data_IF_127153453575
#
_entry.id   IF_127153453575
#
_cell.length_a   1.000
_cell.length_b   1.000
_cell.length_c   1.000
_cell.angle_alpha   90.00
_cell.angle_beta   90.00
_cell.angle_gamma   90.00
#
_symmetry.space_group_name_H-M   'P 1'
#
loop_
_entity.id
_entity.type
_entity.pdbx_description
1 polymer ?
#
# COMPACT_ATOMS: atom_id res chain seq x y z
N UNK A 1 14.46 23.75 -9.14
CA UNK A 1 15.11 23.03 -8.91
C UNK A 1 15.31 21.89 -7.39
N UNK A 2 15.36 22.79 -6.76
CA UNK A 2 15.46 21.81 -5.25
C UNK A 2 14.33 20.70 -4.77
N UNK A 3 13.51 20.73 -5.38
CA UNK A 3 12.55 19.35 -5.50
C UNK A 3 13.14 18.11 -6.07
N UNK A 4 13.92 18.10 -7.50
CA UNK A 4 14.22 17.51 -8.15
C UNK A 4 15.43 16.84 -8.07
N UNK A 5 16.12 17.02 -7.04
CA UNK A 5 17.45 16.66 -6.53
C UNK A 5 16.80 16.16 -5.08
N UNK A 6 15.70 16.39 -4.27
CA UNK A 6 15.22 15.28 -3.18
C UNK A 6 14.50 13.88 -3.93
N UNK A 7 14.52 14.01 -5.20
CA UNK A 7 14.08 12.85 -5.77
C UNK A 7 14.79 11.76 -6.24
N UNK A 8 16.03 12.21 -6.38
CA UNK A 8 17.04 11.42 -6.30
C UNK A 8 17.92 10.83 -5.79
N UNK A 9 17.78 11.70 -4.81
CA UNK A 9 18.55 11.00 -3.55
C UNK A 9 17.66 9.94 -2.92
N UNK A 10 16.15 10.25 -2.95
CA UNK A 10 15.32 9.29 -2.36
C UNK A 10 14.78 7.83 -2.92
N UNK A 11 15.40 8.12 -4.36
CA UNK A 11 15.27 6.77 -5.55
C UNK A 11 16.51 5.94 -5.53
N UNK A 12 17.87 6.37 -4.59
CA UNK A 12 19.14 6.26 -4.26
C UNK A 12 18.47 5.13 -3.34
N UNK A 13 18.32 5.68 -2.24
CA UNK A 13 17.52 4.82 -1.00
C UNK A 13 16.58 3.85 -1.22
N UNK A 14 15.60 4.27 -1.91
CA UNK A 14 14.70 2.99 -2.27
C UNK A 14 15.67 1.73 -2.90
N UNK A 15 16.64 1.82 -4.27
CA UNK A 15 17.25 1.29 -4.54
C UNK A 15 17.98 0.51 -3.67
N UNK A 16 18.55 1.48 -2.85
CA UNK A 16 19.65 0.40 -1.78
C UNK A 16 18.30 -0.73 -0.32
N UNK A 17 17.48 -0.27 -0.11
CA UNK A 17 16.94 -0.96 0.75
C UNK A 17 15.39 -1.53 0.35
N UNK A 18 15.44 -1.47 -1.24
CA UNK A 18 14.34 -2.10 -1.39
C UNK A 18 14.34 -3.65 -0.88
N UNK A 19 15.58 -4.30 -1.27
CA UNK A 19 15.76 -5.84 -1.01
C UNK A 19 15.85 -6.06 0.18
N UNK A 20 15.97 -4.91 1.46
CA UNK A 20 15.69 -5.22 2.87
C UNK A 20 14.63 -4.96 2.98
N UNK A 21 13.84 -4.53 2.52
CA UNK A 21 12.23 -3.82 2.98
C UNK A 21 11.16 -5.32 2.86
N UNK A 22 11.38 -5.35 1.28
CA UNK A 22 10.75 -6.32 0.83
C UNK A 22 11.02 -7.91 1.76
N UNK A 23 12.69 -8.26 1.93
CA UNK A 23 12.26 -9.45 2.99
C UNK A 23 11.82 -9.40 4.11
N UNK A 24 12.14 -8.03 5.14
CA UNK A 24 11.38 -7.83 6.25
C UNK A 24 9.61 -8.21 6.17
N UNK A 25 9.16 -7.24 5.01
CA UNK A 25 7.24 -7.85 4.72
C UNK A 25 7.58 -9.40 4.51
N UNK A 26 7.98 -9.74 3.82
CA UNK A 26 8.37 -11.57 3.22
C UNK A 26 7.96 -12.37 4.61
N UNK A 27 8.40 -11.65 6.08
CA UNK A 27 8.85 -12.44 6.93
C UNK A 27 7.55 -13.03 7.65
N UNK A 28 6.51 -11.15 7.74
CA UNK A 28 5.65 -11.05 8.25
C UNK A 28 4.47 -11.88 7.30
N UNK A 29 4.52 -11.45 6.29
CA UNK A 29 3.31 -12.09 5.18
C UNK A 29 2.87 -13.31 4.82
N UNK A 30 4.13 -13.85 4.65
CA UNK A 30 4.32 -14.58 3.71
C UNK A 30 4.03 -15.40 1.92
N UNK A 31 3.55 -14.09 1.78
CA UNK A 31 3.12 -13.77 0.47
C UNK A 31 4.21 -12.85 -0.42
N UNK A 32 4.31 -12.84 -1.41
CA UNK A 32 5.00 -12.24 -2.04
C UNK A 32 4.32 -10.72 -2.36
N UNK A 33 3.05 -10.68 -3.18
CA UNK A 33 2.09 -9.81 -3.51
C UNK A 33 1.69 -9.31 -2.13
N UNK A 34 1.37 -9.67 -1.12
CA UNK A 34 1.42 -8.61 0.28
C UNK A 34 2.57 -7.61 0.74
N UNK A 35 3.94 -9.01 0.55
CA UNK A 35 4.99 -7.91 0.80
C UNK A 35 5.23 -7.02 -0.09
N UNK A 36 5.25 -7.12 -1.17
CA UNK A 36 5.35 -5.79 -2.22
C UNK A 36 4.41 -4.77 -1.94
N UNK A 37 3.20 -5.19 -1.80
CA UNK A 37 1.99 -3.49 -1.37
C UNK A 37 2.79 -2.88 -0.07
N UNK A 38 2.92 -3.96 0.89
CA UNK A 38 3.31 -3.11 2.09
C UNK A 38 4.81 -2.76 1.98
N UNK A 39 5.87 -3.12 1.26
CA UNK A 39 6.91 -2.69 1.13
C UNK A 39 7.11 -1.21 0.18
N UNK A 40 5.65 -0.66 -0.56
CA UNK A 40 5.56 0.27 -1.72
C UNK A 40 5.06 1.58 -0.57
N UNK A 41 3.61 0.67 0.31
CA UNK A 41 3.39 1.55 1.05
C UNK A 41 4.07 2.36 2.33
N UNK A 42 5.55 1.22 2.95
CA UNK A 42 6.05 1.72 3.64
C UNK A 42 7.14 2.79 2.96
N UNK A 43 7.44 2.58 1.65
CA UNK A 43 8.09 3.79 0.67
C UNK A 43 7.37 4.96 0.57
N UNK A 44 6.29 4.58 0.65
CA UNK A 44 5.54 6.03 0.41
C UNK A 44 5.20 6.81 1.71
N UNK A 45 5.08 6.02 2.45
CA UNK A 45 4.98 7.07 4.00
C UNK A 45 6.42 7.10 4.55
N UNK A 46 7.55 7.10 3.89
CA UNK A 46 9.02 7.46 4.61
C UNK A 46 8.98 8.42 3.42
N UNK A 47 8.21 8.68 2.38
CA UNK A 47 8.64 10.09 1.54
C UNK A 47 7.91 10.69 1.72
N UNK A 48 6.78 10.63 2.25
CA UNK A 48 5.44 11.77 2.90
C UNK A 48 6.29 12.25 4.06
N UNK A 49 6.85 11.70 5.35
CA UNK A 49 7.38 11.73 6.55
C UNK A 49 8.77 12.34 6.35
N UNK A 50 9.62 12.53 4.89
CA UNK A 50 11.07 12.31 4.88
C UNK A 50 11.07 13.91 5.26
N UNK A 51 10.38 14.92 5.49
CA UNK A 51 10.72 16.69 6.36
C UNK A 51 11.03 16.01 7.91
N UNK A 52 10.39 15.03 8.34
CA UNK A 52 10.57 14.44 9.90
C UNK A 52 11.63 13.57 10.46
N UNK A 53 12.96 13.45 9.33
CA UNK A 53 13.45 12.30 9.44
C UNK A 53 14.39 13.25 10.06
N UNK A 54 15.09 13.02 11.03
CA UNK A 54 16.22 13.54 11.89
C UNK A 54 17.49 13.92 10.95
N UNK A 55 17.98 12.92 10.12
CA UNK A 55 18.59 12.30 8.85
C UNK A 55 19.56 11.29 9.40
N UNK A 56 19.53 10.39 10.75
CA UNK A 56 20.40 9.59 11.08
C UNK A 56 19.51 8.39 10.88
N UNK A 57 20.76 7.35 10.55
CA UNK A 57 20.55 5.97 10.74
C UNK A 57 19.37 5.87 9.97
N UNK A 58 19.09 6.06 8.32
CA UNK A 58 17.34 5.89 7.36
C UNK A 58 16.94 4.27 7.49
N UNK A 59 18.25 3.69 7.61
CA UNK A 59 18.00 2.07 7.55
C UNK A 59 16.90 1.98 8.55
N UNK A 60 17.70 2.38 9.81
CA UNK A 60 16.83 1.82 11.05
C UNK A 60 15.07 2.69 11.44
N UNK A 61 15.39 3.84 10.39
CA UNK A 61 14.45 4.44 10.43
C UNK A 61 13.22 3.38 9.34
N UNK A 62 13.34 3.36 8.31
CA UNK A 62 12.75 2.85 7.68
C UNK A 62 11.83 1.65 7.88
N UNK A 63 12.97 0.86 8.34
CA UNK A 63 12.97 -0.52 9.09
C UNK A 63 11.66 -0.35 10.39
N UNK A 64 11.64 0.53 11.04
CA UNK A 64 10.14 1.03 11.73
C UNK A 64 9.15 0.97 11.20
N UNK A 65 8.98 2.35 10.43
CA UNK A 65 8.25 1.87 9.49
C UNK A 65 7.42 0.88 8.97
N UNK A 66 8.40 0.07 8.22
CA UNK A 66 8.04 -1.46 7.69
C UNK A 66 7.25 -2.41 8.79
N UNK A 67 7.75 -2.33 9.84
CA UNK A 67 7.56 -3.57 10.80
C UNK A 67 6.19 -2.93 11.40
N UNK A 68 6.08 -1.44 11.59
CA UNK A 68 4.71 -1.39 12.43
C UNK A 68 3.55 -1.32 10.66
N UNK A 69 3.59 -1.10 9.96
CA UNK A 69 2.97 -1.73 9.08
C UNK A 69 2.75 -2.91 8.67
N UNK A 70 3.80 -3.87 8.97
CA UNK A 70 3.56 -5.60 9.18
C UNK A 70 2.81 -5.79 10.07
N UNK A 71 2.92 -5.51 11.04
CA UNK A 71 1.99 -5.43 12.13
C UNK A 71 1.08 -5.22 11.65
N UNK A 72 0.28 -3.72 11.50
CA UNK A 72 -0.90 -3.40 11.10
C UNK A 72 -1.64 -4.17 9.97
N UNK A 73 -1.08 -4.73 9.39
CA UNK A 73 -1.49 -5.73 8.37
C UNK A 73 -1.61 -7.05 8.95
N UNK A 74 -1.21 -7.37 9.80
CA UNK A 74 -1.40 -8.79 10.93
C UNK A 74 -2.43 -8.89 11.64
N UNK A 75 -2.31 -7.48 12.12
CA UNK A 75 -3.78 -7.27 13.07
C UNK A 75 -5.49 -6.95 12.74
N UNK A 76 -5.45 -6.57 11.27
CA UNK A 76 -6.31 -6.66 10.64
C UNK A 76 -6.80 -8.16 10.75
N UNK A 77 -8.11 -8.02 11.69
CA UNK A 77 -8.61 -9.56 11.11
C UNK A 77 -8.80 -9.73 9.95
N UNK A 78 -9.00 -10.92 9.59
CA UNK A 78 -9.24 -11.40 8.27
C UNK A 78 -10.94 -10.90 7.94
N UNK A 79 -10.91 -9.64 7.26
CA UNK A 79 -12.25 -9.24 7.25
C UNK A 79 -12.74 -10.22 6.69
N UNK A 80 -13.76 -10.93 6.99
CA UNK A 80 -14.57 -11.62 6.21
C UNK A 80 -14.53 -11.33 4.73
N UNK A 81 -14.15 -11.95 4.12
CA UNK A 81 -14.34 -11.68 2.46
C UNK A 81 -15.20 -12.50 1.92
N UNK A 82 -16.95 -12.41 2.76
CA UNK A 82 -17.31 -13.11 1.97
C UNK A 82 -17.01 -12.80 0.75
N UNK A 83 -16.70 -14.34 0.00
CA UNK A 83 -16.33 -13.96 -0.66
C UNK A 83 -17.61 -14.36 -1.43
N UNK A 84 -18.13 -13.20 -2.37
CA UNK A 84 -19.46 -12.82 -2.80
C UNK A 84 -19.53 -13.92 -4.34
N UNK A 85 -20.41 -14.66 -3.89
CA UNK A 85 -20.64 -16.01 -4.77
C UNK A 85 -21.33 -15.33 -6.29
N UNK A 86 -21.22 -16.13 -7.32
CA UNK A 86 -22.57 -15.35 -8.34
C UNK A 86 -23.64 -15.34 -8.07
N UNK A 87 -24.15 -15.59 -7.04
CA UNK A 87 -25.62 -15.64 -6.51
C UNK A 87 -25.89 -14.75 -5.34
N UNK A 88 -24.58 -14.26 -5.23
CA UNK A 88 -25.20 -13.30 -3.97
C UNK A 88 -25.22 -11.77 -5.30
N UNK A 89 -24.79 -11.57 -6.43
CA UNK A 89 -24.66 -10.43 -6.89
C UNK A 89 -26.10 -10.45 -7.61
N UNK A 90 -27.09 -10.69 -7.34
CA UNK A 90 -28.54 -10.97 -7.64
C UNK A 90 -28.95 -10.15 -6.71
N UNK A 91 -28.66 -10.27 -5.56
CA UNK A 91 -28.85 -9.13 -4.47
C UNK A 91 -28.34 -7.71 -4.51
N UNK A 92 -27.50 -7.64 -5.18
CA UNK A 92 -26.94 -6.12 -5.24
C UNK A 92 -27.37 -5.41 -6.61
N UNK A 93 -28.54 -5.75 -6.98
CA UNK A 93 -29.08 -5.24 -8.23
C UNK A 93 -29.51 -3.68 -8.24
N UNK A 94 -28.58 -3.34 -8.54
CA UNK A 94 -28.43 -1.58 -8.52
C UNK A 94 -29.99 -1.08 -9.08
N UNK A 95 -30.37 -0.23 -8.08
CA UNK A 95 -32.54 0.08 -9.04
C UNK A 95 -32.21 1.23 -9.21
N UNK A 96 -30.79 1.72 -9.85
CA UNK A 96 -30.76 2.98 -10.95
C UNK A 96 -31.07 2.53 -11.78
N UNK A 97 -32.03 2.96 -12.86
CA UNK A 97 -32.00 3.48 -14.43
C UNK A 97 -30.49 3.23 -14.98
N UNK A 98 -30.54 2.10 -16.26
CA UNK A 98 -29.12 1.97 -16.64
C UNK A 98 -28.85 3.10 -17.40
N UNK A 99 -27.29 3.45 -17.31
CA UNK A 99 -27.47 4.58 -18.20
C UNK A 99 -27.89 4.85 -19.16
N UNK A 100 -27.93 3.99 -20.40
CA UNK A 100 -28.56 3.88 -21.74
C UNK A 100 -30.15 4.45 -21.28
N UNK A 101 -30.84 4.03 -20.46
CA UNK A 101 -32.44 4.66 -20.21
C UNK A 101 -32.69 5.65 -20.05
N UNK A 102 -31.75 6.27 -18.77
CA UNK A 102 -31.60 7.86 -18.78
C UNK A 102 -31.51 8.55 -19.94
N UNK A 103 -30.44 7.77 -20.72
CA UNK A 103 -30.69 9.08 -21.85
C UNK A 103 -31.33 8.69 -23.08
N UNK A 104 -32.40 7.69 -23.24
CA UNK A 104 -33.70 7.43 -24.38
C UNK A 104 -35.12 7.84 -23.48
N UNK A 105 -35.02 8.77 -22.20
CA UNK A 105 -36.09 9.28 -21.58
C UNK A 105 -35.77 10.78 -22.12
N UNK A 106 -34.52 11.29 -22.30
CA UNK A 106 -34.88 12.51 -22.65
C UNK A 106 -35.29 12.72 -24.44
#
# INVERSE_FOLDING_TARGET
MVMIIQDKQFENCIKKYERLIITICLSFTKNYFDAEDIAQQTFLSAYRNLSKFDGKNFKAWITKIAVNKCRDYIKKPSRNMEILTCEDYKYIRDKSDSPEKVVLDK
#
